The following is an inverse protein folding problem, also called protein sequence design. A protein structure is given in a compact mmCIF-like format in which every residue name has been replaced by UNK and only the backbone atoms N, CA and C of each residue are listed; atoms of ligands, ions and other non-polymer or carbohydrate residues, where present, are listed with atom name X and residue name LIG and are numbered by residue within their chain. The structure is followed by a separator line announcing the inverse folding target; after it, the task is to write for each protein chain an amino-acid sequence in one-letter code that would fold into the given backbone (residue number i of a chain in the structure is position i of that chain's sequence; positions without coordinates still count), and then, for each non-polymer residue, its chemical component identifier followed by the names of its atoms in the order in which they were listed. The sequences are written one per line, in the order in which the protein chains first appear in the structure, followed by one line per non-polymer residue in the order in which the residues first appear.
data_IF_150736533624
#
_entry.id   IF_150736533624
#
_cell.length_a   1.000
_cell.length_b   1.000
_cell.length_c   1.000
_cell.angle_alpha   90.00
_cell.angle_beta   90.00
_cell.angle_gamma   90.00
#
_symmetry.space_group_name_H-M   'P 1'
#
loop_
_entity.id
_entity.type
_entity.pdbx_description
1 polymer ?
#
# COMPACT_ATOMS: atom_id res chain seq x y z
N UNK A 1 23.66 20.01 -9.61
CA UNK A 1 22.69 18.87 -10.24
C UNK A 1 21.79 18.01 -9.56
N UNK A 2 20.72 17.75 -9.72
CA UNK A 2 20.19 17.13 -8.68
C UNK A 2 20.83 15.10 -8.99
N UNK A 3 20.89 14.49 -8.17
CA UNK A 3 21.18 12.87 -7.97
C UNK A 3 19.88 12.33 -8.89
N UNK A 4 19.77 12.08 -9.71
CA UNK A 4 18.84 11.16 -10.77
C UNK A 4 18.28 9.95 -10.08
N UNK A 5 17.02 9.95 -9.39
CA UNK A 5 16.47 9.29 -8.90
C UNK A 5 15.98 7.71 -9.93
N UNK A 6 16.13 6.61 -9.07
CA UNK A 6 15.19 5.24 -9.82
C UNK A 6 14.67 4.61 -9.16
N UNK A 7 13.17 4.01 -9.53
CA UNK A 7 12.11 3.53 -9.29
C UNK A 7 11.97 2.16 -8.90
N UNK A 8 11.68 1.20 -8.01
CA UNK A 8 11.12 0.26 -8.18
C UNK A 8 10.33 -0.28 -9.30
N UNK A 9 10.14 -1.61 -9.53
CA UNK A 9 8.92 -1.87 -10.46
C UNK A 9 8.02 -2.69 -9.92
N UNK A 10 7.09 -2.14 -9.70
CA UNK A 10 6.16 -3.28 -9.17
C UNK A 10 5.80 -4.55 -10.33
N UNK A 11 5.01 -5.49 -10.14
CA UNK A 11 4.62 -7.22 -11.06
C UNK A 11 5.64 -6.85 -11.98
N UNK A 12 6.80 -6.53 -11.76
CA UNK A 12 8.00 -7.04 -12.87
C UNK A 12 8.19 -8.86 -12.64
N UNK A 13 7.76 -9.26 -11.37
CA UNK A 13 7.97 -11.06 -12.06
C UNK A 13 6.87 -11.62 -13.53
N UNK A 14 5.91 -10.67 -12.98
CA UNK A 14 4.43 -10.80 -13.81
C UNK A 14 5.02 -10.58 -15.30
N UNK A 15 5.43 -9.25 -15.27
CA UNK A 15 5.91 -8.90 -16.85
C UNK A 15 7.08 -9.73 -17.10
N UNK A 16 7.84 -9.94 -17.10
CA UNK A 16 9.09 -10.88 -17.09
C UNK A 16 8.90 -12.40 -17.45
N UNK A 17 8.15 -13.04 -16.19
CA UNK A 17 8.23 -14.56 -16.27
C UNK A 17 6.97 -14.62 -16.81
N UNK A 18 5.76 -14.12 -16.48
CA UNK A 18 4.69 -14.62 -17.23
C UNK A 18 4.29 -14.43 -18.38
N UNK A 19 3.75 -12.92 -18.77
CA UNK A 19 3.88 -12.33 -19.67
C UNK A 19 4.98 -12.39 -20.89
N UNK A 20 5.70 -11.81 -20.44
CA UNK A 20 7.19 -12.13 -21.62
C UNK A 20 7.39 -13.58 -22.07
N UNK A 21 7.25 -14.71 -21.25
CA UNK A 21 7.66 -16.03 -21.64
C UNK A 21 6.30 -16.50 -22.33
N UNK A 22 4.97 -15.99 -21.90
CA UNK A 22 3.92 -16.32 -22.63
C UNK A 22 4.09 -15.86 -24.19
N UNK A 23 4.32 -14.69 -24.29
CA UNK A 23 4.28 -13.54 -25.32
C UNK A 23 5.22 -14.15 -26.71
N UNK A 24 6.58 -14.62 -25.94
CA UNK A 24 7.77 -15.49 -27.07
C UNK A 24 7.07 -16.60 -27.28
N UNK A 25 6.35 -17.14 -26.91
CA UNK A 25 5.74 -18.60 -27.47
C UNK A 25 4.83 -18.30 -28.33
N UNK A 26 3.58 -17.25 -28.09
CA UNK A 26 2.95 -16.61 -28.73
C UNK A 26 2.71 -15.30 -29.20
N UNK A 27 3.64 -14.89 -30.03
CA UNK A 27 4.17 -12.90 -30.67
C UNK A 27 2.41 -12.99 -31.12
N UNK A 28 1.53 -13.57 -31.73
CA UNK A 28 0.24 -12.97 -32.51
C UNK A 28 -0.75 -12.74 -31.54
N UNK A 29 -0.43 -13.15 -30.43
CA UNK A 29 -1.07 -12.95 -29.24
C UNK A 29 -1.56 -11.50 -28.32
N UNK A 30 -2.53 -10.95 -28.36
CA UNK A 30 -2.93 -9.78 -27.92
C UNK A 30 -3.03 -10.04 -26.25
N UNK A 31 -2.73 -8.92 -25.75
CA UNK A 31 -2.28 -8.88 -24.36
C UNK A 31 -3.47 -9.89 -23.61
N UNK A 32 -4.82 -9.50 -23.80
CA UNK A 32 -6.30 -10.37 -23.50
C UNK A 32 -6.46 -11.82 -23.75
N UNK A 33 -5.54 -12.27 -24.63
CA UNK A 33 -6.07 -13.65 -25.25
C UNK A 33 -4.56 -14.05 -24.40
N UNK A 34 -3.22 -13.12 -24.25
CA UNK A 34 -2.34 -14.19 -23.26
C UNK A 34 -2.66 -14.09 -21.82
N UNK A 35 -3.58 -13.02 -21.52
CA UNK A 35 -4.07 -13.03 -19.99
C UNK A 35 -5.16 -14.36 -19.97
N UNK A 36 -6.03 -14.33 -21.04
CA UNK A 36 -6.96 -15.83 -20.68
C UNK A 36 -6.13 -17.19 -20.87
N UNK A 37 -5.36 -16.83 -21.77
CA UNK A 37 -4.77 -18.41 -21.92
C UNK A 37 -3.76 -18.85 -20.58
N UNK A 38 -2.96 -17.62 -19.85
CA UNK A 38 -2.31 -17.75 -18.87
C UNK A 38 -3.69 -18.46 -17.52
N UNK A 39 -4.22 -17.66 -17.56
CA UNK A 39 -5.22 -18.00 -16.10
C UNK A 39 -6.11 -19.23 -16.51
N UNK A 40 -6.41 -19.35 -18.18
CA UNK A 40 -7.15 -20.81 -18.20
C UNK A 40 -6.01 -21.91 -17.64
N UNK A 41 -4.59 -22.12 -18.25
CA UNK A 41 -3.69 -22.71 -17.75
C UNK A 41 -3.38 -22.96 -16.43
N UNK A 42 -3.60 -21.78 -16.10
CA UNK A 42 -2.76 -22.28 -14.45
C UNK A 42 -4.67 -22.81 -13.47
N UNK A 43 -5.32 -22.62 -13.95
CA UNK A 43 -6.78 -22.93 -13.34
C UNK A 43 -6.79 -24.68 -13.51
N UNK A 44 -6.42 -24.73 -15.16
CA UNK A 44 -7.02 -26.51 -15.38
C UNK A 44 -5.43 -27.16 -15.10
N UNK A 45 -4.29 -26.20 -14.90
CA UNK A 45 -2.97 -28.08 -14.50
C UNK A 45 -3.28 -28.28 -13.60
N UNK A 46 -2.80 -29.99 -13.72
CA UNK A 46 -2.10 -30.42 -12.34
C UNK A 46 -1.43 -29.54 -11.77
N UNK A 47 -2.13 -29.48 -9.78
CA UNK A 47 -1.55 -29.23 -8.79
C UNK A 47 0.65 -29.81 -9.30
N UNK A 48 1.15 -29.35 -9.43
CA UNK A 48 2.74 -29.41 -9.08
C UNK A 48 3.23 -30.02 -7.77
N UNK A 49 4.00 -30.71 -7.78
CA UNK A 49 4.81 -31.72 -6.17
C UNK A 49 4.43 -30.81 -5.32
N UNK A 50 5.20 -29.34 -5.51
CA UNK A 50 5.28 -28.76 -4.10
C UNK A 50 3.83 -27.29 -3.96
N UNK A 51 3.14 -27.38 -5.11
CA UNK A 51 2.28 -26.60 -5.34
C UNK A 51 1.02 -26.88 -4.28
N UNK A 52 0.22 -25.92 -3.84
CA UNK A 52 -0.76 -25.49 -3.14
C UNK A 52 -2.11 -25.24 -4.23
N UNK A 53 -2.98 -25.41 -3.57
CA UNK A 53 -4.30 -24.60 -4.14
C UNK A 53 -4.30 -22.81 -3.75
N UNK A 54 -3.57 -22.73 -2.67
CA UNK A 54 -3.53 -21.21 -1.97
C UNK A 54 -2.35 -20.23 -2.68
N UNK A 55 -1.03 -21.16 -2.88
CA UNK A 55 0.28 -20.70 -3.50
C UNK A 55 -0.28 -20.26 -5.22
N UNK A 56 -0.96 -21.23 -5.89
CA UNK A 56 -2.09 -21.36 -7.12
C UNK A 56 -2.87 -19.72 -7.05
N UNK A 57 -3.35 -19.89 -5.88
CA UNK A 57 -4.19 -18.66 -5.69
C UNK A 57 -3.59 -17.49 -5.99
N UNK A 58 -2.45 -17.19 -5.42
CA UNK A 58 -1.25 -16.15 -5.26
C UNK A 58 -1.01 -15.56 -6.73
N UNK A 59 -0.43 -16.63 -7.56
CA UNK A 59 -0.35 -16.29 -8.80
C UNK A 59 -1.33 -16.07 -9.45
N UNK A 60 -2.32 -16.52 -9.54
CA UNK A 60 -4.04 -15.57 -10.30
C UNK A 60 -4.03 -14.33 -9.91
N UNK A 61 -3.90 -14.47 -8.49
CA UNK A 61 -4.45 -12.90 -8.16
C UNK A 61 -3.26 -11.65 -8.72
N UNK A 62 -2.08 -12.27 -8.68
CA UNK A 62 -0.75 -11.26 -9.60
C UNK A 62 -1.48 -11.11 -10.61
N UNK A 63 -1.60 -12.20 -11.44
CA UNK A 63 -2.04 -12.47 -12.97
C UNK A 63 -3.52 -11.47 -13.50
N UNK A 64 -4.69 -11.25 -12.33
CA UNK A 64 -5.35 -10.39 -12.26
C UNK A 64 -5.10 -9.02 -12.11
N UNK A 65 -3.79 -8.64 -11.04
CA UNK A 65 -2.84 -7.49 -11.06
C UNK A 65 -2.54 -6.82 -12.34
N UNK A 66 -1.67 -7.61 -12.79
CA UNK A 66 -1.10 -7.25 -13.92
C UNK A 66 -2.27 -7.20 -15.41
N UNK A 67 -3.15 -7.83 -15.17
CA UNK A 67 -3.96 -7.23 -16.11
C UNK A 67 -4.87 -5.69 -15.70
N UNK A 68 -4.68 -5.75 -14.74
CA UNK A 68 -5.54 -4.63 -14.24
C UNK A 68 -4.13 -3.27 -15.00
N UNK A 69 -3.18 -3.27 -14.76
CA UNK A 69 -1.97 -2.56 -15.13
C UNK A 69 -1.37 -2.25 -16.84
N UNK A 70 -2.23 -2.88 -17.66
CA UNK A 70 -1.42 -3.18 -18.67
C UNK A 70 -2.68 -2.66 -19.40
N UNK A 71 -4.10 -2.81 -18.94
CA UNK A 71 -5.37 -1.98 -19.49
C UNK A 71 -5.23 -0.27 -18.33
N UNK A 72 -4.06 -0.10 -17.63
CA UNK A 72 -4.50 1.44 -17.40
C UNK A 72 -5.32 1.46 -16.23
N UNK A 73 -5.82 0.52 -16.21
CA UNK A 73 -6.93 0.90 -14.67
C UNK A 73 -6.06 0.38 -13.09
N UNK A 74 -4.84 0.33 -12.89
CA UNK A 74 -4.25 0.22 -11.60
C UNK A 74 -3.77 1.97 -11.30
N UNK A 75 -3.42 1.60 -10.57
CA UNK A 75 -3.23 3.17 -9.84
C UNK A 75 -1.42 2.77 -9.31
N UNK A 76 -0.66 4.04 -10.04
CA UNK A 76 0.50 3.71 -9.20
C UNK A 76 0.94 4.88 -8.29
N UNK A 77 1.90 4.24 -7.60
CA UNK A 77 1.81 5.44 -6.14
C UNK A 77 3.12 5.70 -6.33
N UNK A 78 3.98 6.58 -6.18
CA UNK A 78 5.44 6.95 -6.57
C UNK A 78 5.70 7.85 -4.88
N UNK A 79 6.39 6.87 -4.23
CA UNK A 79 6.94 7.74 -2.70
C UNK A 79 8.41 8.28 -3.10
N UNK A 80 8.65 9.53 -2.67
CA UNK A 80 9.60 10.59 -2.90
C UNK A 80 10.43 10.05 -1.89
N UNK A 81 10.58 9.53 -0.60
CA UNK A 81 11.35 8.71 0.08
C UNK A 81 10.77 7.82 1.05
N UNK A 82 11.96 7.03 1.35
CA UNK A 82 11.79 5.81 1.71
C UNK A 82 11.42 6.08 3.16
N UNK A 83 11.72 6.60 3.75
CA UNK A 83 11.13 7.35 5.48
C UNK A 83 9.64 6.87 5.18
N UNK A 84 8.35 7.57 4.42
CA UNK A 84 7.33 7.07 4.78
C UNK A 84 6.96 5.83 4.22
N UNK A 85 7.87 5.06 3.65
CA UNK A 85 6.95 3.64 3.65
C UNK A 85 7.37 2.97 5.15
N UNK A 86 8.76 3.55 5.49
CA UNK A 86 9.52 2.88 7.33
C UNK A 86 8.09 3.38 8.02
N UNK A 87 7.58 4.19 7.91
CA UNK A 87 6.64 5.40 8.91
C UNK A 87 5.29 4.46 8.39
N UNK A 88 4.81 3.96 7.75
CA UNK A 88 3.08 3.66 7.00
C UNK A 88 3.45 1.99 7.35
N UNK A 89 4.85 1.55 7.15
CA UNK A 89 5.05 0.10 8.01
C UNK A 89 5.18 -0.07 9.08
N UNK A 90 5.26 1.08 10.15
CA UNK A 90 5.26 0.89 11.40
C UNK A 90 4.02 1.34 12.20
N UNK A 91 3.65 2.16 11.37
CA UNK A 91 2.16 2.90 12.09
C UNK A 91 1.16 2.09 12.53
N UNK A 92 0.45 1.89 13.71
CA UNK A 92 -0.37 0.53 13.86
C UNK A 92 -1.71 1.23 13.65
N UNK A 93 -2.34 0.24 13.19
CA UNK A 93 -3.63 0.28 13.14
C UNK A 93 -4.80 -0.02 14.17
N UNK A 94 -4.42 0.60 14.88
CA UNK A 94 -5.44 1.17 15.86
C UNK A 94 -6.94 1.32 16.06
N UNK A 95 -7.24 1.61 14.88
CA UNK A 95 -9.11 1.93 14.45
C UNK A 95 -9.19 0.90 13.06
N UNK A 96 -8.92 -0.15 13.20
CA UNK A 96 -8.83 -1.13 11.84
C UNK A 96 -10.36 -1.36 10.95
N UNK A 97 -11.04 -1.17 12.73
CA UNK A 97 -12.71 -1.48 12.23
C UNK A 97 -13.76 0.22 11.70
N UNK A 98 -13.31 1.05 12.22
CA UNK A 98 -13.51 2.43 11.56
C UNK A 98 -13.16 2.80 10.21
N UNK A 99 -11.50 2.06 9.92
CA UNK A 99 -10.42 1.96 8.71
C UNK A 99 -11.73 1.15 7.77
N UNK A 100 -11.91 -0.02 8.12
CA UNK A 100 -13.04 -0.95 6.94
C UNK A 100 -14.05 -0.50 6.86
N UNK A 101 -14.86 -0.08 7.64
CA UNK A 101 -16.34 1.38 7.61
C UNK A 101 -15.99 2.29 6.51
N UNK A 102 -14.94 3.20 6.78
CA UNK A 102 -14.40 4.13 5.66
C UNK A 102 -14.12 3.70 4.22
N UNK A 103 -13.22 2.23 4.11
CA UNK A 103 -13.23 1.96 2.92
C UNK A 103 -14.11 1.35 1.94
N UNK A 104 -15.30 0.73 3.06
CA UNK A 104 -16.70 0.39 2.28
C UNK A 104 -17.32 1.23 2.08
N UNK A 105 -17.34 2.77 2.20
CA UNK A 105 -18.45 3.84 2.16
C UNK A 105 -17.13 4.44 0.88
N UNK A 106 -16.11 4.47 0.53
CA UNK A 106 -15.57 5.47 -0.19
C UNK A 106 -14.85 4.97 -1.33
N UNK A 107 -14.86 3.72 -1.48
CA UNK A 107 -14.84 2.41 -2.79
C UNK A 107 -15.16 2.07 -3.74
N UNK A 108 -14.48 1.62 -4.64
CA UNK A 108 -15.26 1.28 -5.97
C UNK A 108 -15.37 -0.30 -5.72
N UNK A 109 -17.01 -0.09 -6.00
CA UNK A 109 -17.46 -1.67 -6.15
C UNK A 109 -16.88 -2.62 -7.74
N UNK A 110 -16.50 -3.36 -8.01
CA UNK A 110 -16.33 -3.87 -9.02
C UNK A 110 -16.71 -5.68 -8.71
N UNK A 111 -16.85 -6.49 -9.26
CA UNK A 111 -16.62 -7.80 -9.68
C UNK A 111 -15.57 -8.31 -9.32
N UNK A 112 -15.61 -9.35 -8.56
CA UNK A 112 -14.19 -10.37 -8.28
C UNK A 112 -14.83 -11.32 -8.10
N UNK A 113 -13.70 -12.44 -8.55
CA UNK A 113 -13.32 -14.20 -8.61
C UNK A 113 -12.78 -14.02 -7.43
N UNK A 114 -13.81 -14.43 -6.07
CA UNK A 114 -13.22 -15.02 -4.98
C UNK A 114 -12.74 -16.71 -5.22
N UNK A 115 -11.59 -16.68 -5.60
CA UNK A 115 -11.09 -18.08 -5.58
C UNK A 115 -11.25 -19.44 -4.74
N UNK A 116 -11.32 -19.30 -3.43
CA UNK A 116 -11.73 -20.00 -2.52
C UNK A 116 -12.88 -20.54 -2.48
N UNK A 117 -13.80 -19.63 -2.78
CA UNK A 117 -15.51 -19.86 -2.69
C UNK A 117 -16.11 -19.91 -4.13
N UNK A 118 -15.06 -19.99 -5.13
CA UNK A 118 -14.89 -20.07 -6.66
C UNK A 118 -16.63 -18.80 -7.00
N UNK A 119 -16.64 -18.05 -6.39
CA UNK A 119 -18.11 -16.84 -6.65
C UNK A 119 -17.35 -15.67 -7.19
N UNK A 120 -18.17 -15.32 -8.21
CA UNK A 120 -18.41 -14.23 -8.52
C UNK A 120 -18.93 -13.09 -7.44
N UNK A 121 -18.41 -12.08 -7.46
CA UNK A 121 -18.88 -11.30 -6.21
C UNK A 121 -18.86 -9.64 -6.67
N UNK A 122 -19.90 -8.68 -6.76
CA UNK A 122 -19.82 -7.34 -6.23
C UNK A 122 -19.28 -6.85 -5.18
N UNK A 123 -18.03 -6.53 -5.19
CA UNK A 123 -17.48 -6.24 -3.82
C UNK A 123 -16.19 -4.90 -4.01
N UNK A 124 -16.16 -4.23 -2.63
CA UNK A 124 -15.64 -2.77 -3.16
C UNK A 124 -14.32 -3.04 -2.77
N UNK A 125 -12.71 -2.98 -3.77
CA UNK A 125 -11.85 -3.25 -4.00
C UNK A 125 -10.85 -1.81 -4.34
N UNK A 126 -10.06 -2.00 -3.66
CA UNK A 126 -8.54 -1.06 -3.97
C UNK A 126 -7.12 -1.48 -4.44
N UNK A 127 -6.67 -1.32 -5.61
CA UNK A 127 -5.95 -1.55 -6.51
C UNK A 127 -4.58 -0.60 -6.64
N UNK A 128 -3.89 -0.54 -6.10
CA UNK A 128 -2.44 -0.06 -6.71
C UNK A 128 -1.31 -0.52 -6.50
N UNK A 129 -0.73 -0.13 -7.50
CA UNK A 129 1.57 -0.35 -6.92
C UNK A 129 1.73 0.63 -6.41
N UNK A 130 2.86 0.47 -6.01
CA UNK A 130 3.56 1.46 -4.87
C UNK A 130 5.25 1.53 -5.42
N UNK A 131 5.91 2.17 -6.17
CA UNK A 131 7.44 2.44 -6.44
C UNK A 131 7.87 3.16 -5.57
N UNK A 132 8.99 2.72 -4.95
CA UNK A 132 10.00 3.10 -4.19
C UNK A 132 11.22 3.64 -4.25
N UNK A 133 11.57 4.76 -4.04
CA UNK A 133 12.93 5.35 -4.54
C UNK A 133 14.11 4.38 -4.17
N UNK A 134 15.30 4.03 -5.01
CA UNK A 134 16.57 3.38 -4.87
C UNK A 134 15.76 2.22 -4.98
N UNK A 135 14.60 1.35 -4.87
CA UNK A 135 14.70 -0.08 -4.37
C UNK A 135 14.38 -0.69 -6.14
N UNK A 136 14.81 -2.00 -5.94
CA UNK A 136 15.09 -3.01 -7.07
C UNK A 136 13.05 -3.30 -7.08
N UNK A 137 12.47 -4.33 -6.22
CA UNK A 137 11.12 -4.15 -6.86
C UNK A 137 10.16 -3.27 -5.91
N UNK A 138 9.28 -3.28 -6.52
CA UNK A 138 7.91 -2.71 -5.98
C UNK A 138 6.93 -3.42 -5.29
N UNK A 139 5.87 -2.66 -5.16
CA UNK A 139 4.71 -3.53 -4.27
C UNK A 139 4.05 -3.13 -5.15
N UNK A 140 2.53 -4.44 -5.04
CA UNK A 140 0.94 -4.28 -5.90
C UNK A 140 0.30 -4.89 -4.97
N UNK A 141 -0.96 -4.09 -4.85
CA UNK A 141 -1.83 -4.48 -3.95
C UNK A 141 -3.07 -4.26 -4.24
N UNK A 142 -3.72 -5.34 -3.83
CA UNK A 142 -5.09 -5.56 -3.91
C UNK A 142 -6.07 -6.01 -2.66
N UNK A 143 -6.88 -4.89 -2.16
CA UNK A 143 -7.41 -5.27 -1.07
C UNK A 143 -8.97 -5.08 -1.35
N UNK A 144 -9.54 -6.77 -1.26
CA UNK A 144 -11.06 -6.55 -0.84
C UNK A 144 -11.90 -6.67 0.01
N UNK A 145 -13.43 -6.01 0.16
CA UNK A 145 -14.04 -6.44 1.47
C UNK A 145 -14.42 -7.07 1.03
N UNK A 146 -14.68 -8.55 2.17
CA UNK A 146 -14.91 -10.14 2.30
C UNK A 146 -16.50 -9.98 2.83
N UNK A 147 -17.46 -11.00 2.48
CA UNK A 147 -19.11 -11.26 2.66
C UNK A 147 -19.26 -10.97 4.29
N UNK A 148 -18.30 -10.88 4.64
CA UNK A 148 -18.56 -11.10 6.16
C UNK A 148 -17.90 -9.34 6.93
N UNK A 149 -17.48 -8.56 5.83
CA UNK A 149 -16.84 -7.09 6.06
C UNK A 149 -15.56 -7.45 6.43
N UNK A 150 -14.58 -8.53 6.88
CA UNK A 150 -12.88 -8.60 6.62
C UNK A 150 -12.80 -7.89 5.52
N UNK A 151 -11.56 -7.00 5.45
CA UNK A 151 -10.59 -7.25 4.39
C UNK A 151 -9.28 -7.96 4.39
N UNK A 152 -9.44 -8.81 3.03
CA UNK A 152 -8.56 -9.60 2.31
C UNK A 152 -7.32 -8.64 1.59
N UNK A 153 -5.91 -8.36 1.98
CA UNK A 153 -5.37 -8.07 1.46
C UNK A 153 -4.63 -9.29 0.62
N UNK A 154 -4.43 -8.56 -0.57
CA UNK A 154 -3.35 -9.23 -1.71
C UNK A 154 -2.16 -8.81 -1.83
N UNK A 155 -1.04 -9.37 -2.04
CA UNK A 155 0.59 -7.94 -2.10
C UNK A 155 1.51 -9.11 -3.47
N UNK A 156 1.53 -8.52 -3.97
CA UNK A 156 3.12 -9.02 -5.01
C UNK A 156 4.30 -7.89 -4.55
N UNK A 157 5.30 -8.30 -4.50
CA UNK A 157 6.72 -7.92 -4.30
C UNK A 157 7.55 -8.71 -4.60
N UNK A 158 8.84 -8.36 -5.94
CA UNK A 158 8.97 -9.38 -6.61
C UNK A 158 8.44 -10.35 -7.02
N UNK A 159 9.19 -11.95 -6.82
CA UNK A 159 8.82 -12.94 -7.16
C UNK A 159 8.09 -13.86 -5.97
N UNK A 160 7.75 -12.47 -4.56
CA UNK A 160 7.30 -13.38 -3.90
C UNK A 160 5.80 -12.70 -3.57
N UNK A 161 4.61 -13.43 -3.02
CA UNK A 161 3.28 -12.73 -2.72
C UNK A 161 2.47 -13.37 -1.46
N UNK A 162 1.60 -12.44 -0.68
CA UNK A 162 1.01 -13.29 0.10
C UNK A 162 -0.24 -12.69 0.49
N UNK A 163 -1.21 -13.54 0.94
CA UNK A 163 -2.47 -12.87 0.81
C UNK A 163 -2.94 -12.68 2.76
N UNK A 164 -3.36 -11.76 3.54
CA UNK A 164 -3.70 -11.85 4.78
C UNK A 164 -5.40 -11.09 5.01
N UNK A 165 -5.87 -11.53 5.65
CA UNK A 165 -7.19 -10.92 6.14
C UNK A 165 -6.71 -10.21 7.70
N UNK A 166 -7.80 -9.18 8.00
CA UNK A 166 -7.57 -8.17 8.79
C UNK A 166 -7.66 -9.33 9.73
N UNK A 167 -8.81 -10.26 9.91
CA UNK A 167 -9.27 -11.08 11.07
C UNK A 167 -8.08 -12.00 11.36
N UNK A 168 -7.39 -12.38 10.98
CA UNK A 168 -5.60 -12.81 11.70
C UNK A 168 -4.51 -11.75 11.99
N UNK A 169 -5.21 -10.41 11.38
CA UNK A 169 -3.87 -9.23 11.72
C UNK A 169 -3.18 -8.79 13.18
N UNK A 170 -4.48 -9.32 13.74
CA UNK A 170 -4.19 -8.86 15.72
C UNK A 170 -3.46 -10.39 16.17
N UNK A 171 -3.48 -11.69 15.65
CA UNK A 171 -2.58 -12.88 16.12
C UNK A 171 -1.24 -12.62 15.47
N UNK A 172 -1.25 -12.40 14.28
CA UNK A 172 -0.08 -12.32 13.49
C UNK A 172 0.71 -11.21 13.46
N UNK A 173 0.31 -10.27 14.10
CA UNK A 173 1.23 -8.96 15.00
C UNK A 173 1.82 -9.09 16.02
N UNK A 174 1.39 -10.35 16.53
CA UNK A 174 1.80 -10.34 18.31
C UNK A 174 3.46 -11.95 17.92
N UNK A 175 3.62 -12.63 16.44
CA UNK A 175 4.50 -13.25 16.45
C UNK A 175 5.50 -12.84 15.58
N UNK A 176 6.66 -13.13 16.08
CA UNK A 176 8.39 -12.96 15.98
C UNK A 176 8.63 -13.71 14.89
N UNK A 177 8.38 -14.37 14.17
CA UNK A 177 8.46 -15.09 12.73
C UNK A 177 9.10 -14.03 11.74
N UNK A 178 9.71 -14.23 10.81
CA UNK A 178 9.84 -13.32 9.50
C UNK A 178 8.77 -13.11 8.41
N UNK A 179 7.86 -14.39 8.84
CA UNK A 179 7.00 -14.50 7.64
C UNK A 179 5.75 -13.55 8.04
N UNK A 180 5.32 -14.06 9.51
CA UNK A 180 3.99 -12.80 10.01
C UNK A 180 4.62 -11.48 10.26
N UNK A 181 6.33 -11.09 10.63
CA UNK A 181 6.32 -9.92 10.43
C UNK A 181 6.16 -8.94 9.29
N UNK A 182 7.02 -9.89 8.07
CA UNK A 182 6.59 -9.70 7.36
C UNK A 182 4.83 -9.34 6.31
N UNK A 183 4.47 -9.94 6.76
CA UNK A 183 2.82 -9.77 6.33
C UNK A 183 2.04 -8.68 7.44
N UNK A 184 2.27 -8.62 8.57
CA UNK A 184 2.19 -7.60 9.14
C UNK A 184 2.40 -6.25 8.78
N UNK A 185 3.45 -5.87 8.61
CA UNK A 185 4.01 -4.81 7.77
C UNK A 185 3.71 -4.49 6.60
N UNK A 186 3.17 -5.52 5.60
CA UNK A 186 2.83 -5.19 4.63
C UNK A 186 1.52 -4.98 4.54
N UNK A 187 0.60 -5.14 5.34
CA UNK A 187 -0.66 -5.16 5.28
C UNK A 187 -0.96 -3.60 5.91
N UNK A 188 -0.15 -3.22 6.84
CA UNK A 188 0.10 -2.26 7.64
C UNK A 188 0.35 -0.81 6.32
N UNK A 189 1.34 -1.29 5.97
CA UNK A 189 1.92 -0.07 4.36
C UNK A 189 0.28 -0.17 3.69
N UNK A 190 0.06 -1.40 3.03
CA UNK A 190 -1.35 -0.91 2.11
C UNK A 190 -2.43 0.00 2.96
N UNK A 191 -3.30 -0.38 4.13
CA UNK A 191 -4.15 0.31 4.44
C UNK A 191 -3.52 1.73 5.10
N UNK A 192 -2.46 2.10 5.32
CA UNK A 192 -1.69 3.44 5.76
C UNK A 192 -1.45 3.78 4.52
N UNK A 193 -1.40 3.40 3.43
CA UNK A 193 -0.96 3.92 2.44
C UNK A 193 -2.61 5.01 2.15
N UNK A 194 -3.32 4.03 2.03
CA UNK A 194 -4.49 4.75 1.89
C UNK A 194 -5.26 6.23 2.42
N UNK A 195 -4.82 5.48 4.10
CA UNK A 195 -5.10 6.41 4.92
C UNK A 195 -4.79 7.84 5.04
N UNK A 196 -3.44 7.56 4.54
CA UNK A 196 -2.40 8.65 4.32
C UNK A 196 -3.00 9.76 2.98
N UNK A 197 -3.14 8.67 1.79
CA UNK A 197 -3.74 10.02 0.76
C UNK A 197 -4.65 10.88 1.36
N UNK A 198 -5.63 10.37 2.39
CA UNK A 198 -7.15 10.96 2.47
C UNK A 198 -6.30 11.89 3.47
N UNK A 199 -6.05 11.79 4.69
CA UNK A 199 -5.12 12.40 5.76
C UNK A 199 -4.62 13.63 5.46
N UNK A 200 -3.40 13.54 4.34
CA UNK A 200 -2.58 14.85 3.60
C UNK A 200 -2.73 14.76 2.07
N UNK A 201 -3.72 14.81 1.67
CA UNK A 201 -3.84 15.42 0.16
C UNK A 201 -3.15 16.46 -0.31
N UNK A 202 -2.66 17.60 0.66
CA UNK A 202 -1.46 18.66 0.18
C UNK A 202 0.04 17.76 -0.30
N UNK A 203 -0.45 16.67 0.38
CA UNK A 203 1.68 16.01 0.45
C UNK A 203 1.13 14.68 -0.80
N UNK A 204 -0.14 14.60 -1.60
CA UNK A 204 -0.48 13.44 -2.97
C UNK A 204 -0.46 14.85 -4.05
N UNK A 205 0.17 14.32 -5.38
CA UNK A 205 0.16 14.93 -6.53
C UNK A 205 -0.52 14.08 -7.67
N UNK A 206 -0.84 14.88 -8.55
CA UNK A 206 -0.96 13.55 -9.97
C UNK A 206 0.42 13.95 -10.29
N UNK A 207 0.51 12.50 -11.28
CA UNK A 207 1.58 12.36 -12.03
C UNK A 207 2.73 11.64 -11.32
N UNK A 208 4.05 12.05 -12.24
CA UNK A 208 5.00 11.26 -12.08
C UNK A 208 6.45 12.20 -11.24
N UNK A 209 7.18 11.71 -10.19
CA UNK A 209 8.45 12.51 -9.43
C UNK A 209 9.31 13.31 -10.78
N UNK A 210 9.28 14.32 -10.32
CA UNK A 210 10.22 15.36 -11.33
C UNK A 210 11.75 14.42 -11.13
N UNK A 211 12.53 14.35 -12.12
CA UNK A 211 14.14 14.02 -12.30
C UNK A 211 14.34 12.34 -12.23
N UNK A 212 13.04 11.53 -12.68
CA UNK A 212 13.42 10.64 -13.24
C UNK A 212 14.38 9.93 -14.16
N UNK A 213 15.64 9.15 -13.55
CA UNK A 213 16.04 8.37 -14.43
C UNK A 213 14.94 7.34 -15.95
N UNK A 214 14.35 7.51 -16.78
CA UNK A 214 13.96 6.82 -17.50
C UNK A 214 14.33 5.82 -17.90
N UNK A 215 13.70 4.56 -17.71
CA UNK A 215 13.87 3.61 -18.20
C UNK A 215 12.76 3.71 -19.12
N UNK A 216 12.91 3.71 -20.33
CA UNK A 216 11.29 3.46 -20.92
C UNK A 216 10.68 2.58 -20.87
N UNK A 217 9.27 3.00 -20.43
CA UNK A 217 7.76 2.27 -21.18
C UNK A 217 6.95 2.73 -20.80
N UNK A 218 5.92 3.18 -21.88
CA UNK A 218 4.76 3.94 -22.05
C UNK A 218 3.98 4.52 -20.66
N UNK A 219 3.61 5.85 -21.17
CA UNK A 219 2.75 6.64 -20.06
C UNK A 219 1.15 6.30 -20.44
N UNK A 220 0.41 5.37 -19.66
CA UNK A 220 -1.38 5.58 -19.94
C UNK A 220 -1.74 5.15 -18.59
N UNK A 221 -1.08 5.51 -17.17
CA UNK A 221 -1.62 4.73 -15.98
C UNK A 221 -1.77 6.00 -15.03
N UNK A 222 -2.73 6.46 -13.74
CA UNK A 222 -3.26 7.03 -13.18
C UNK A 222 -1.85 7.14 -12.39
N UNK A 223 -1.04 7.59 -12.29
CA UNK A 223 0.12 7.81 -11.49
C UNK A 223 -0.11 8.86 -10.08
N UNK A 224 0.13 8.71 -9.24
CA UNK A 224 0.00 9.63 -8.11
C UNK A 224 1.59 9.64 -7.52
N UNK A 225 1.86 10.98 -6.86
CA UNK A 225 3.37 10.99 -6.35
C UNK A 225 2.89 11.83 -4.95
N UNK A 226 3.63 11.21 -3.92
CA UNK A 226 3.65 11.40 -2.43
C UNK A 226 5.09 11.78 -1.96
N UNK A 227 5.15 12.67 -0.89
CA UNK A 227 5.74 12.85 0.00
C UNK A 227 5.46 13.11 1.22
N UNK A 228 6.52 12.72 2.26
CA UNK A 228 6.39 12.44 3.46
C UNK A 228 5.95 13.89 4.06
N UNK A 229 4.82 14.42 4.86
CA UNK A 229 4.28 15.18 6.01
C UNK A 229 5.40 15.74 6.88
N UNK A 230 5.72 16.88 7.00
CA UNK A 230 6.00 17.84 8.13
C UNK A 230 5.55 17.28 9.57
N UNK A 231 4.88 16.56 9.42
CA UNK A 231 3.75 16.25 10.64
C UNK A 231 4.20 15.03 11.13
N UNK A 232 4.80 14.23 10.09
CA UNK A 232 5.37 12.71 10.70
C UNK A 232 6.82 12.36 9.87
N UNK A 233 7.95 13.62 10.25
CA UNK A 233 8.97 13.40 10.30
C UNK A 233 9.31 12.85 11.97
N UNK A 234 9.72 11.78 11.85
CA UNK A 234 10.33 11.50 13.40
C UNK A 234 11.59 12.48 14.09
N UNK A 235 12.07 12.22 15.17
CA UNK A 235 12.97 12.79 15.80
C UNK A 235 13.21 10.98 16.67
N UNK A 236 14.04 10.34 16.42
CA UNK A 236 14.23 9.03 16.67
C UNK A 236 14.76 8.71 18.12
N UNK A 237 13.54 8.22 18.86
CA UNK A 237 14.01 7.47 20.33
C UNK A 237 13.18 7.49 21.33
N UNK A 238 12.11 7.06 21.18
CA UNK A 238 11.85 6.04 22.68
C UNK A 238 11.34 4.75 23.07
N UNK A 239 11.53 3.81 24.05
CA UNK A 239 10.61 2.50 24.26
C UNK A 239 9.40 2.60 25.02
N UNK A 240 8.88 1.99 25.16
CA UNK A 240 7.35 1.54 25.57
C UNK A 240 7.71 1.37 27.06
N UNK A 241 7.28 2.18 28.01
CA UNK A 241 7.15 1.80 29.54
C UNK A 241 6.41 2.59 30.21
N UNK A 242 6.33 2.34 31.17
CA UNK A 242 5.08 3.14 32.47
C UNK A 242 5.44 4.12 33.18
N UNK A 243 6.32 4.99 32.26
CA UNK A 243 7.29 6.30 32.25
C UNK A 243 6.57 7.27 31.48
N UNK A 244 6.95 8.67 31.63
CA UNK A 244 6.16 9.88 31.15
C UNK A 244 6.53 9.32 29.44
N UNK A 245 5.96 8.80 28.02
CA UNK A 245 6.39 8.65 26.94
C UNK A 245 5.19 9.69 26.10
N UNK A 246 6.35 9.34 24.34
CA UNK A 246 5.41 9.52 23.47
C UNK A 246 4.48 8.49 23.13
N UNK A 247 3.11 8.99 22.64
CA UNK A 247 2.60 8.07 22.67
C UNK A 247 2.40 7.95 20.87
N UNK A 248 3.17 7.25 19.94
CA UNK A 248 2.96 7.34 18.75
C UNK A 248 1.73 7.69 17.94
N UNK A 249 1.62 8.44 16.47
CA UNK A 249 0.27 8.72 15.98
C UNK A 249 0.11 7.91 15.11
N UNK A 250 -1.24 7.70 14.80
CA UNK A 250 -2.13 6.87 14.52
C UNK A 250 -3.00 7.27 13.34
N UNK A 251 -3.52 6.43 12.49
CA UNK A 251 -4.97 6.95 11.51
C UNK A 251 -5.50 6.17 12.44
N UNK A 252 -7.18 6.93 12.16
CA UNK A 252 -8.43 6.92 13.30
C UNK A 252 -9.44 7.51 12.40
N UNK A 253 -10.99 6.85 12.18
CA UNK A 253 -11.64 7.51 12.17
C UNK A 253 -12.55 8.25 13.07
N UNK A 254 -13.45 9.60 12.70
CA UNK A 254 -13.54 10.21 14.02
C UNK A 254 -15.18 9.56 13.87
N UNK A 255 -15.65 9.03 15.22
CA UNK A 255 -17.03 8.38 15.50
C UNK A 255 -17.80 9.63 16.65
N UNK A 256 -17.27 10.60 16.97
CA UNK A 256 -18.17 11.47 17.85
C UNK A 256 -18.65 12.66 17.16
N UNK A 257 -20.13 12.91 18.25
CA UNK A 257 -20.96 14.00 17.42
C UNK A 257 -20.32 15.29 18.13
N UNK A 258 -19.70 15.38 18.70
CA UNK A 258 -18.65 16.55 19.02
C UNK A 258 -18.09 17.56 17.48
N UNK A 259 -17.39 16.44 16.82
CA UNK A 259 -17.31 17.03 15.52
C UNK A 259 -17.82 16.47 14.20
N UNK A 260 -19.52 17.11 14.61
CA UNK A 260 -20.21 16.82 13.49
C UNK A 260 -19.94 17.01 12.45
N UNK A 261 -19.09 17.89 11.83
CA UNK A 261 -18.84 18.31 10.41
C UNK A 261 -17.83 17.04 9.87
N UNK A 262 -17.13 16.23 11.33
CA UNK A 262 -15.73 15.38 10.90
C UNK A 262 -16.17 14.09 11.09
N UNK A 263 -17.44 13.52 11.14
CA UNK A 263 -18.23 12.88 11.42
C UNK A 263 -17.94 11.61 10.36
N UNK A 264 -17.24 10.33 10.70
CA UNK A 264 -16.62 9.20 9.40
C UNK A 264 -15.83 9.46 8.71
N UNK A 265 -15.18 10.77 8.84
CA UNK A 265 -13.66 11.23 7.98
C UNK A 265 -12.25 9.98 8.96
N UNK A 266 -11.38 9.89 8.25
CA UNK A 266 -10.50 9.50 8.77
C UNK A 266 -9.10 10.61 9.23
N UNK A 267 -8.45 10.61 10.11
CA UNK A 267 -7.56 11.77 10.30
C UNK A 267 -6.28 11.20 10.76
N UNK A 268 -5.08 11.55 10.83
CA UNK A 268 -4.00 11.16 11.73
C UNK A 268 -4.18 12.19 12.60
N UNK A 269 -3.80 11.11 13.82
CA UNK A 269 -4.05 11.52 15.09
C UNK A 269 -2.70 11.93 15.53
N UNK A 270 -2.19 12.88 15.85
CA UNK A 270 -0.33 13.49 15.97
C UNK A 270 -0.02 12.46 16.90
N UNK A 271 1.17 12.72 17.75
CA UNK A 271 1.82 12.19 18.58
C UNK A 271 1.47 12.67 19.80
N UNK A 272 1.59 12.39 20.69
CA UNK A 272 1.21 12.71 22.55
C UNK A 272 1.71 12.59 23.45
N UNK A 273 2.39 13.30 24.35
CA UNK A 273 2.72 12.69 25.50
C UNK A 273 1.94 12.19 26.46
N UNK A 274 2.15 10.94 27.17
CA UNK A 274 1.43 10.51 27.59
C UNK A 274 1.91 10.30 29.16
N UNK A 275 0.91 10.76 29.87
CA UNK A 275 1.14 9.91 31.58
C UNK A 275 2.42 11.74 32.03
N UNK A 276 2.79 13.04 31.17
CA UNK A 276 3.42 13.72 31.38
C UNK A 276 2.86 15.17 30.38
N UNK A 277 3.47 16.18 30.95
CA UNK A 277 3.46 17.35 30.62
C UNK A 277 4.67 17.81 29.63
N UNK A 278 4.60 17.72 28.04
CA UNK A 278 5.94 18.24 27.31
C UNK A 278 5.34 19.65 27.39
N UNK A 279 6.88 20.73 27.44
CA UNK A 279 6.76 21.55 26.66
C UNK A 279 8.22 21.50 26.08
N UNK A 280 7.46 22.06 24.73
CA UNK A 280 9.22 21.92 23.22
C UNK A 280 9.64 23.77 23.60
N UNK A 281 10.72 23.53 23.81
CA UNK A 281 11.40 24.64 24.41
C UNK A 281 12.43 25.48 23.04
N UNK A 282 12.06 25.65 21.80
CA UNK A 282 12.92 26.82 20.69
C UNK A 282 13.95 27.41 21.52
N UNK A 283 15.07 27.30 20.83
CA UNK A 283 16.12 28.41 20.91
C UNK A 283 16.24 29.91 20.52
N UNK A 284 14.86 29.90 19.80
CA UNK A 284 14.56 31.74 19.11
C UNK A 284 12.48 31.01 19.00
N UNK A 285 11.92 32.50 19.49
CA UNK A 285 10.54 32.52 18.94
C UNK A 285 10.46 32.37 17.81
N UNK A 286 10.81 32.33 16.82
CA UNK A 286 11.10 32.78 15.12
C UNK A 286 11.38 30.93 14.55
N UNK A 287 11.35 29.94 15.49
CA UNK A 287 11.92 28.84 14.69
C UNK A 287 10.79 28.18 13.35
N UNK A 288 9.68 28.43 13.44
CA UNK A 288 8.54 28.44 12.31
C UNK A 288 8.77 29.51 10.84
N UNK A 289 9.77 30.21 10.88
CA UNK A 289 10.53 30.69 9.72
C UNK A 289 11.51 29.83 9.36
N UNK A 290 12.31 29.01 10.24
CA UNK A 290 13.34 28.44 9.66
C UNK A 290 12.79 26.70 8.96
N UNK A 291 12.03 26.89 9.28
CA UNK A 291 10.79 25.12 8.47
C UNK A 291 10.40 25.32 7.15
N UNK A 292 10.58 26.92 6.64
CA UNK A 292 9.93 27.15 5.49
C UNK A 292 10.59 28.07 4.61
N UNK A 293 12.23 28.32 4.57
CA UNK A 293 13.11 28.47 3.11
C UNK A 293 14.29 28.35 2.63
N UNK A 294 14.22 26.77 2.01
CA UNK A 294 15.41 26.42 1.36
C UNK A 294 15.18 26.96 -0.01
N UNK A 295 14.83 27.94 -0.02
CA UNK A 295 15.26 28.58 -1.80
C UNK A 295 15.79 29.99 -1.64
N UNK A 296 17.00 30.30 -1.19
CA UNK A 296 17.60 31.25 -2.29
C UNK A 296 18.86 31.64 -1.32
N UNK A 297 19.44 30.62 -1.93
CA UNK A 297 20.69 30.74 -2.54
C UNK A 297 21.49 29.80 -3.20
#
# INVERSE_FOLDING_TARGET
MGKKIYYSKPLKYFWHHYYGTQKKFTPDFTNDQIFTVLRRNILNAPLGVSETPQSRGLIISGLELWRDDYMGELLHIFFLDRELRDFLEKTALSDIEGIKKFLYQNGQKREVLHLYSNEKRETVVYKFALHLPYEADGYAFSLSIEADGSVDLYFALGENGGRMSDRFYADVNKKNDAISLTQAKVFRLAINTIAYMKCFPDCVSDGVPQNLLERNENKLAKNFTFQSSEKIKENQNSPLSKIPHFRKGHFRVLHSDYFANKKGEVIFVTETMVKGNAKTVSTSPEIDKFTGNSDKN
#
